data_IF_226441295879
#
_entry.id   IF_226441295879
#
_cell.length_a   1.000
_cell.length_b   1.000
_cell.length_c   1.000
_cell.angle_alpha   90.00
_cell.angle_beta   90.00
_cell.angle_gamma   90.00
#
_symmetry.space_group_name_H-M   'P 1'
#
loop_
_entity.id
_entity.type
_entity.pdbx_description
1 polymer ?
#
# COMPACT_ATOMS: atom_id res chain seq x y z
N UNK A 1 57.07 -8.77 -12.94
CA UNK A 1 56.00 -8.19 -11.87
C UNK A 1 55.72 -6.61 -11.92
N UNK A 2 56.06 -5.60 -11.64
CA UNK A 2 55.56 -3.88 -11.71
C UNK A 2 54.55 -4.16 -12.70
N UNK A 3 54.44 -4.91 -13.80
CA UNK A 3 53.69 -4.55 -14.87
C UNK A 3 52.33 -5.15 -14.68
N UNK A 4 52.30 -6.16 -14.19
CA UNK A 4 50.95 -7.10 -13.75
C UNK A 4 49.99 -6.20 -12.75
N UNK A 5 51.32 -5.48 -11.23
CA UNK A 5 50.28 -4.63 -9.99
C UNK A 5 49.89 -3.32 -11.03
N UNK A 6 50.20 -2.97 -12.07
CA UNK A 6 50.00 -1.62 -12.35
C UNK A 6 48.40 -2.21 -13.25
N UNK A 7 48.96 -3.09 -14.15
CA UNK A 7 47.22 -3.62 -14.99
C UNK A 7 46.39 -4.01 -13.65
N UNK A 8 46.20 -4.66 -12.89
CA UNK A 8 45.55 -4.81 -12.05
C UNK A 8 44.79 -4.09 -11.13
N UNK A 9 45.78 -2.53 -10.77
CA UNK A 9 45.63 -1.41 -10.39
C UNK A 9 44.13 -0.51 -11.30
N UNK A 10 44.88 -0.82 -12.77
CA UNK A 10 43.97 -0.06 -13.73
C UNK A 10 42.46 -0.41 -13.97
N UNK A 11 42.23 -2.32 -13.93
CA UNK A 11 41.35 -2.64 -13.72
C UNK A 11 40.36 -2.64 -13.00
N UNK A 12 40.76 -2.70 -11.59
CA UNK A 12 40.24 -2.00 -10.16
C UNK A 12 39.43 -0.85 -10.24
N UNK A 13 40.54 0.30 -10.99
CA UNK A 13 40.16 1.08 -11.04
C UNK A 13 38.95 1.70 -12.16
N UNK A 14 39.17 0.84 -12.89
CA UNK A 14 38.05 1.40 -14.65
C UNK A 14 36.43 0.30 -13.16
N UNK A 15 36.24 -0.90 -12.72
CA UNK A 15 35.55 -1.01 -12.35
C UNK A 15 35.08 -0.48 -11.60
N UNK A 16 36.11 0.04 -10.40
CA UNK A 16 34.90 1.15 -9.59
C UNK A 16 34.15 2.58 -10.34
N UNK A 17 34.79 3.35 -11.50
CA UNK A 17 34.35 4.23 -11.96
C UNK A 17 33.49 3.92 -12.71
N UNK A 18 32.97 2.66 -13.26
CA UNK A 18 32.30 1.67 -14.11
C UNK A 18 30.78 1.83 -12.95
N UNK A 19 31.22 0.90 -11.87
CA UNK A 19 30.40 1.23 -10.96
C UNK A 19 29.66 2.26 -9.78
N UNK A 20 30.32 3.35 -10.10
CA UNK A 20 29.73 4.74 -9.82
C UNK A 20 29.11 5.14 -10.93
N UNK A 21 29.53 5.09 -12.15
CA UNK A 21 28.43 5.38 -13.19
C UNK A 21 27.20 4.96 -13.25
N UNK A 22 27.31 3.49 -13.21
CA UNK A 22 26.19 2.85 -13.01
C UNK A 22 24.96 3.29 -12.12
N UNK A 23 25.33 3.58 -11.14
CA UNK A 23 24.94 3.93 -9.24
C UNK A 23 24.10 5.42 -9.78
N UNK A 24 24.94 6.31 -9.57
CA UNK A 24 24.29 7.33 -10.27
C UNK A 24 23.66 6.94 -11.48
N UNK A 25 23.72 6.74 -12.64
CA UNK A 25 22.67 6.65 -13.81
C UNK A 25 21.29 6.19 -13.49
N UNK A 26 21.36 4.95 -12.46
CA UNK A 26 20.37 4.56 -12.05
C UNK A 26 19.48 5.73 -11.13
N UNK A 27 20.34 6.37 -10.30
CA UNK A 27 19.42 7.09 -9.40
C UNK A 27 18.86 7.91 -9.89
N UNK A 28 19.26 8.70 -11.48
CA UNK A 28 18.81 9.77 -12.15
C UNK A 28 17.73 8.85 -12.92
N UNK A 29 17.81 8.00 -13.14
CA UNK A 29 16.75 7.20 -14.93
C UNK A 29 16.23 6.12 -14.27
N UNK A 30 16.26 5.78 -12.99
CA UNK A 30 14.91 4.95 -12.55
C UNK A 30 14.44 6.00 -11.75
N UNK A 31 12.76 5.78 -11.78
CA UNK A 31 11.82 6.61 -10.66
C UNK A 31 12.10 5.38 -9.45
N UNK A 32 12.31 6.47 -8.42
CA UNK A 32 12.17 5.83 -6.98
C UNK A 32 10.78 5.48 -6.90
N UNK A 33 10.54 3.86 -5.77
CA UNK A 33 9.68 3.32 -5.40
C UNK A 33 8.67 4.51 -4.90
N UNK A 34 8.68 5.88 -4.42
CA UNK A 34 8.07 6.57 -3.40
C UNK A 34 7.26 7.40 -4.53
N UNK A 35 8.07 7.69 -5.92
CA UNK A 35 7.68 8.53 -7.15
C UNK A 35 6.25 7.70 -7.62
N UNK A 36 6.98 6.61 -7.81
CA UNK A 36 5.65 6.00 -8.20
C UNK A 36 4.73 5.45 -7.70
N UNK A 37 4.78 4.94 -6.11
CA UNK A 37 3.54 5.15 -5.10
C UNK A 37 2.80 6.28 -5.35
N UNK A 38 3.08 7.89 -5.12
CA UNK A 38 2.75 8.64 -5.35
C UNK A 38 1.69 9.04 -6.34
N UNK A 39 1.95 8.64 -7.71
CA UNK A 39 1.43 8.83 -8.76
C UNK A 39 0.13 7.42 -8.38
N UNK A 40 0.42 6.36 -8.07
CA UNK A 40 -0.24 5.41 -8.44
C UNK A 40 -1.78 6.01 -7.07
N UNK A 41 -1.25 6.21 -5.81
CA UNK A 41 -1.88 6.91 -5.24
C UNK A 41 -2.79 8.11 -5.69
N UNK A 42 -2.30 8.80 -6.67
CA UNK A 42 -2.92 9.96 -7.05
C UNK A 42 -4.05 9.65 -7.94
N UNK A 43 -4.00 8.37 -9.14
CA UNK A 43 -4.72 8.00 -9.83
C UNK A 43 -5.85 7.21 -9.51
N UNK A 44 -5.76 6.07 -8.38
CA UNK A 44 -6.51 5.15 -8.05
C UNK A 44 -6.82 4.95 -6.84
N UNK A 45 -6.50 6.12 -5.87
CA UNK A 45 -7.14 6.09 -4.36
C UNK A 45 -7.69 7.35 -4.45
N UNK A 46 -9.08 7.10 -4.01
CA UNK A 46 -10.25 7.75 -3.48
C UNK A 46 -10.19 7.69 -1.68
N UNK A 47 -10.24 8.44 -1.11
CA UNK A 47 -10.31 8.85 0.54
C UNK A 47 -11.56 9.46 0.54
N UNK A 48 -12.40 7.91 1.96
CA UNK A 48 -13.20 8.93 2.17
C UNK A 48 -13.64 10.39 3.37
N UNK A 49 -14.87 10.71 3.60
CA UNK A 49 -14.80 11.56 4.70
C UNK A 49 -13.20 11.64 6.44
N UNK A 50 -13.38 10.15 6.74
CA UNK A 50 -12.92 9.98 7.52
C UNK A 50 -10.94 9.65 7.44
N UNK A 51 -10.72 9.88 5.80
CA UNK A 51 -9.63 9.58 5.28
C UNK A 51 -8.81 8.53 5.10
N UNK A 52 -9.88 7.14 4.91
CA UNK A 52 -9.47 6.31 4.98
C UNK A 52 -10.14 5.77 3.28
N UNK A 53 -9.27 4.54 2.60
CA UNK A 53 -9.55 4.35 1.16
C UNK A 53 -10.59 2.83 1.70
N UNK A 54 -11.95 4.15 1.61
CA UNK A 54 -13.04 3.38 1.28
C UNK A 54 -14.82 4.44 1.09
N UNK A 55 -15.72 3.16 0.78
CA UNK A 55 -17.23 4.71 0.76
C UNK A 55 -17.11 4.99 2.43
N UNK A 56 -18.19 6.33 1.92
CA UNK A 56 -18.80 6.75 3.18
C UNK A 56 -19.71 5.82 3.69
N UNK A 57 -19.90 6.09 4.94
CA UNK A 57 -20.77 5.12 5.79
C UNK A 57 -21.05 6.10 7.09
N UNK A 58 -22.70 5.77 7.32
CA UNK A 58 -23.57 6.76 8.37
C UNK A 58 -22.67 6.16 9.60
N UNK A 59 -22.59 7.35 10.52
CA UNK A 59 -22.19 6.76 11.98
C UNK A 59 -22.74 5.94 12.75
N UNK A 60 -23.91 6.52 12.37
CA UNK A 60 -25.14 5.17 12.96
C UNK A 60 -25.34 4.20 12.53
N UNK A 61 -24.79 2.87 12.92
CA UNK A 61 -25.35 1.71 11.98
C UNK A 61 -26.80 1.37 11.77
N UNK A 62 -27.24 1.36 10.37
CA UNK A 62 -28.44 0.96 10.33
C UNK A 62 -29.48 -0.11 10.61
N UNK A 63 -30.25 -0.03 11.00
CA UNK A 63 -30.68 -1.62 11.84
C UNK A 63 -30.84 -2.30 10.88
N UNK A 64 -30.96 -3.84 11.03
CA UNK A 64 -30.64 -4.96 10.50
C UNK A 64 -29.23 -5.12 9.71
N UNK A 65 -28.17 -4.35 9.61
CA UNK A 65 -26.86 -4.44 9.24
C UNK A 65 -26.14 -4.88 10.25
N UNK A 66 -25.03 -5.61 9.78
CA UNK A 66 -23.52 -5.94 10.32
C UNK A 66 -22.75 -5.12 10.19
N UNK A 67 -21.66 -4.92 10.89
CA UNK A 67 -20.63 -3.72 10.65
C UNK A 67 -19.31 -4.94 11.03
N UNK A 68 -18.46 -5.21 10.13
CA UNK A 68 -17.53 -5.75 10.33
C UNK A 68 -16.48 -4.58 9.99
N UNK A 69 -14.89 -4.23 10.88
CA UNK A 69 -14.15 -3.81 10.90
C UNK A 69 -12.89 -4.26 10.18
N UNK A 70 -12.17 -4.32 9.16
CA UNK A 70 -10.98 -4.81 8.74
C UNK A 70 -9.95 -3.57 8.72
N UNK A 71 -9.75 -3.88 9.99
CA UNK A 71 -8.14 -2.60 10.35
C UNK A 71 -6.75 -3.25 9.98
N UNK A 72 -5.79 -2.60 9.26
CA UNK A 72 -4.97 -3.11 9.15
C UNK A 72 -4.09 -2.01 8.06
N UNK A 73 -2.66 -2.96 7.66
CA UNK A 73 -1.71 -1.88 6.68
C UNK A 73 -1.82 -1.98 5.63
N UNK A 74 -0.80 -1.36 4.41
CA UNK A 74 -1.11 -1.85 2.98
C UNK A 74 -1.48 -2.99 2.58
N UNK A 75 -1.69 -4.06 3.30
CA UNK A 75 -2.34 -5.54 2.68
C UNK A 75 -3.82 -4.93 2.67
N UNK A 76 -4.42 -4.62 3.82
CA UNK A 76 -6.01 -4.10 4.21
C UNK A 76 -6.27 -2.87 3.56
N UNK A 77 -5.38 -1.74 3.35
CA UNK A 77 -5.08 -0.73 2.32
C UNK A 77 -5.88 -1.46 0.90
N UNK A 78 -5.17 -2.25 0.54
CA UNK A 78 -5.26 -2.95 -0.89
C UNK A 78 -4.25 -2.39 -2.02
N UNK A 79 -3.02 -2.21 -1.46
CA UNK A 79 -2.09 -1.14 -2.18
C UNK A 79 -1.74 -2.26 -3.62
N UNK A 80 -1.67 -1.48 -4.52
CA UNK A 80 -1.39 -1.99 -5.66
C UNK A 80 -2.84 -2.52 -6.64
N UNK A 81 -3.69 -2.61 -6.02
CA UNK A 81 -4.82 -2.60 -6.31
C UNK A 81 -5.66 -1.42 -6.72
N UNK A 82 -5.76 -1.55 -8.03
CA UNK A 82 -6.69 -0.06 -9.08
C UNK A 82 -8.32 -0.14 -8.10
N UNK A 83 -8.44 -0.70 -8.83
CA UNK A 83 -10.53 -1.02 -7.99
C UNK A 83 -10.22 -0.76 -6.45
N UNK A 84 -11.29 0.08 -5.72
CA UNK A 84 -11.52 -0.18 -4.43
C UNK A 84 -12.29 -1.55 -4.80
N UNK A 85 -13.69 -1.77 -5.04
CA UNK A 85 -14.13 -3.09 -4.96
C UNK A 85 -13.51 -4.57 -5.61
N UNK A 86 -12.10 -4.51 -5.39
CA UNK A 86 -11.21 -5.53 -5.32
C UNK A 86 -10.54 -5.88 -4.78
N UNK A 87 -10.62 -5.10 -3.39
CA UNK A 87 -9.89 -4.81 -2.12
C UNK A 87 -10.53 -5.83 -1.36
N UNK A 88 -9.53 -6.90 -0.70
CA UNK A 88 -10.31 -7.68 0.22
C UNK A 88 -11.46 -7.58 0.85
N UNK A 89 -11.30 -6.50 1.70
CA UNK A 89 -12.80 -6.02 2.54
C UNK A 89 -13.93 -6.19 1.80
N UNK A 90 -13.89 -5.50 -0.01
CA UNK A 90 -14.96 -5.17 -0.33
C UNK A 90 -15.52 -6.25 -0.92
N UNK A 91 -14.62 -7.31 -1.28
CA UNK A 91 -14.64 -8.82 -1.58
C UNK A 91 -15.42 -9.53 -0.50
N UNK A 92 -14.89 -9.33 0.57
CA UNK A 92 -15.25 -9.84 2.12
C UNK A 92 -16.45 -9.54 2.10
N UNK A 93 -17.28 -8.01 1.67
CA UNK A 93 -18.51 -7.67 1.95
C UNK A 93 -19.41 -8.10 0.67
N UNK A 94 -18.84 -8.42 -0.63
CA UNK A 94 -19.50 -8.63 -1.64
C UNK A 94 -19.54 -10.45 -1.64
N UNK A 95 -18.89 -11.18 -0.69
CA UNK A 95 -19.14 -12.72 -0.48
C UNK A 95 -20.40 -12.84 0.33
N UNK A 96 -20.42 -11.86 1.69
CA UNK A 96 -20.57 -12.37 3.05
C UNK A 96 -22.40 -11.86 2.28
N UNK A 97 -22.80 -11.40 1.18
CA UNK A 97 -24.01 -10.80 1.23
C UNK A 97 -24.42 -11.45 -0.32
N UNK A 98 -23.55 -12.58 -0.86
CA UNK A 98 -23.90 -13.47 -2.12
C UNK A 98 -25.54 -14.14 -1.84
N UNK A 99 -25.81 -14.01 -2.41
CA UNK A 99 -27.21 -14.64 -2.77
C UNK A 99 -28.72 -14.24 -1.12
N UNK A 100 -28.02 -12.65 -0.82
CA UNK A 100 -29.02 -12.65 0.10
C UNK A 100 -29.72 -11.52 -1.05
N UNK A 101 -31.30 -11.80 -0.33
CA UNK A 101 -31.90 -10.61 -0.97
C UNK A 101 -31.99 -9.00 -0.72
N UNK A 102 -31.47 -9.07 0.35
CA UNK A 102 -31.07 -7.75 0.50
C UNK A 102 -29.59 -7.69 1.71
N UNK A 103 -28.66 -7.01 1.29
CA UNK A 103 -27.47 -7.06 1.76
C UNK A 103 -27.11 -6.28 3.69
N UNK A 104 -27.06 -7.33 4.64
CA UNK A 104 -26.90 -7.30 5.74
C UNK A 104 -25.70 -7.12 6.68
N UNK A 105 -24.49 -7.19 5.63
CA UNK A 105 -23.39 -7.30 6.07
C UNK A 105 -22.47 -5.61 5.36
N UNK A 106 -21.90 -4.99 6.31
CA UNK A 106 -20.88 -3.43 5.59
C UNK A 106 -19.38 -4.09 6.41
N UNK A 107 -18.41 -4.25 5.16
CA UNK A 107 -17.07 -4.03 5.64
C UNK A 107 -16.40 -3.25 5.77
N UNK A 108 -16.44 -2.66 6.80
CA UNK A 108 -15.52 -1.20 6.84
C UNK A 108 -14.03 -1.28 7.07
N UNK A 109 -13.30 -0.17 5.82
CA UNK A 109 -11.84 -0.71 5.86
C UNK A 109 -11.63 0.67 6.35
N UNK A 110 -10.31 0.51 7.39
CA UNK A 110 -9.30 1.29 8.39
C UNK A 110 -8.01 0.95 8.25
N UNK A 111 -7.39 1.57 7.13
CA UNK A 111 -6.42 0.51 6.69
C UNK A 111 -5.43 1.98 6.37
N UNK A 112 -3.67 2.01 6.93
CA UNK A 112 -3.09 2.98 6.07
C UNK A 112 -2.42 2.38 5.83
N UNK A 113 -1.33 2.10 4.73
CA UNK A 113 0.21 1.68 4.59
C UNK A 113 1.43 2.10 5.92
N UNK A 114 1.75 1.28 6.01
CA UNK A 114 2.82 1.37 7.06
C UNK A 114 2.55 1.44 8.31
N UNK A 115 1.46 1.21 8.70
CA UNK A 115 0.55 0.65 10.37
C UNK A 115 1.15 -0.30 10.59
N UNK A 116 1.53 -0.36 11.62
CA UNK A 116 2.16 -1.65 12.70
C UNK A 116 0.78 -2.02 13.89
N UNK A 117 1.21 -3.32 13.85
CA UNK A 117 0.40 -3.67 15.28
C UNK A 117 -0.29 -2.39 16.46
N UNK A 118 0.55 -1.91 16.57
CA UNK A 118 0.28 -0.91 17.61
C UNK A 118 -0.17 0.18 17.11
N UNK A 119 -0.28 0.42 16.04
CA UNK A 119 -1.40 2.11 15.31
C UNK A 119 -2.57 1.24 15.02
N UNK A 120 -2.67 0.25 14.62
CA UNK A 120 -3.84 -0.76 14.20
C UNK A 120 -4.55 -0.78 15.80
N UNK A 121 -3.96 -1.46 16.92
CA UNK A 121 -4.57 -1.48 18.23
C UNK A 121 -5.14 -0.08 19.08
N UNK A 122 -3.85 0.86 18.90
CA UNK A 122 -4.76 2.62 19.51
C UNK A 122 -5.59 2.94 18.41
N UNK A 123 -5.56 2.47 17.30
CA UNK A 123 -7.28 3.49 16.34
C UNK A 123 -8.25 2.19 16.73
N UNK A 124 -8.13 0.91 16.87
CA UNK A 124 -9.18 0.38 17.26
C UNK A 124 -9.64 0.81 18.99
N UNK A 125 -8.55 1.09 19.95
CA UNK A 125 -9.25 1.51 21.31
C UNK A 125 -9.49 3.24 21.26
N UNK A 126 -8.94 4.13 20.03
CA UNK A 126 -9.81 5.30 20.42
C UNK A 126 -11.17 5.71 19.65
N UNK A 127 -11.66 4.44 18.64
CA UNK A 127 -12.84 4.42 17.71
C UNK A 127 -13.48 3.48 18.41
N UNK A 128 -13.57 2.70 18.77
CA UNK A 128 -14.10 1.80 19.52
C UNK A 128 -14.93 1.61 20.98
#
# INVERSE_FOLDING_TARGET
MKRLGVNLFILGFTFAVLGIVLEVGTRFLVPTEKEIDKDWVKQFIQYNREGFRDRDYPTAKPRGKFRILAVGDSQTFGHGIESLEDTFPKLLEKFLNQGMERPQFEVLSFARPGWSTVEQRQFIYKKG
#
